data_IF_467369887425
#
_entry.id   IF_467369887425
#
_cell.length_a   1.000
_cell.length_b   1.000
_cell.length_c   1.000
_cell.angle_alpha   90.00
_cell.angle_beta   90.00
_cell.angle_gamma   90.00
#
_symmetry.space_group_name_H-M   'P 1'
#
loop_
_entity.id
_entity.type
_entity.pdbx_description
1 polymer ?
#
# COMPACT_ATOMS: atom_id res chain seq x y z
N UNK A 1 -6.99 5.16 -16.43
CA UNK A 1 -7.81 5.05 -17.34
C UNK A 1 -7.64 4.10 -18.66
N UNK A 2 -8.50 2.94 -19.20
CA UNK A 2 -8.57 2.36 -20.21
C UNK A 2 -9.29 3.34 -21.64
N UNK A 3 -8.91 3.88 -22.53
CA UNK A 3 -9.30 4.63 -23.11
C UNK A 3 -10.73 4.64 -23.78
N UNK A 4 -11.48 3.73 -23.62
CA UNK A 4 -12.90 2.89 -23.45
C UNK A 4 -13.81 4.11 -22.47
N UNK A 5 -13.43 4.55 -21.24
CA UNK A 5 -13.97 5.33 -20.35
C UNK A 5 -13.67 6.90 -20.73
N UNK A 6 -12.65 6.81 -21.47
CA UNK A 6 -12.61 8.39 -21.78
C UNK A 6 -13.56 8.50 -23.27
N UNK A 7 -13.59 7.48 -23.83
CA UNK A 7 -14.36 8.06 -25.45
C UNK A 7 -15.63 7.83 -24.79
N UNK A 8 -16.41 6.83 -23.77
CA UNK A 8 -17.85 7.24 -22.97
C UNK A 8 -18.15 8.57 -22.57
N UNK A 9 -17.11 8.82 -21.95
CA UNK A 9 -17.46 10.31 -21.47
C UNK A 9 -17.53 10.73 -22.06
N UNK A 10 -16.27 11.29 -23.24
CA UNK A 10 -16.92 12.15 -24.66
C UNK A 10 -18.59 12.10 -24.71
N UNK A 11 -18.67 10.71 -25.16
CA UNK A 11 -19.52 10.75 -26.25
C UNK A 11 -21.01 10.90 -25.19
N UNK A 12 -21.07 10.79 -24.14
CA UNK A 12 -21.85 11.10 -22.97
C UNK A 12 -22.31 12.83 -22.53
N UNK A 13 -20.90 13.43 -22.97
CA UNK A 13 -21.26 15.20 -22.70
C UNK A 13 -21.62 15.45 -24.41
N UNK A 14 -21.03 14.65 -25.25
CA UNK A 14 -21.68 15.54 -26.86
C UNK A 14 -23.37 15.27 -26.93
N UNK A 15 -23.18 13.87 -26.53
CA UNK A 15 -24.99 13.39 -26.25
C UNK A 15 -26.10 14.07 -25.94
N UNK A 16 -25.56 14.49 -24.52
CA UNK A 16 -25.96 15.69 -23.84
C UNK A 16 -25.94 17.13 -24.03
N UNK A 17 -25.01 17.59 -24.90
CA UNK A 17 -24.83 19.01 -25.20
C UNK A 17 -25.96 18.72 -26.64
N UNK A 18 -26.01 17.49 -27.48
CA UNK A 18 -27.31 17.53 -28.89
C UNK A 18 -28.60 17.58 -27.91
N UNK A 19 -28.84 17.02 -27.07
CA UNK A 19 -30.18 17.33 -26.34
C UNK A 19 -30.49 18.51 -26.08
N UNK A 20 -29.68 19.05 -25.26
CA UNK A 20 -29.71 20.71 -24.82
C UNK A 20 -29.81 21.28 -26.20
N UNK A 21 -28.72 21.41 -27.03
CA UNK A 21 -29.60 22.21 -28.65
C UNK A 21 -30.80 21.90 -28.96
N UNK A 22 -31.13 20.68 -28.85
CA UNK A 22 -32.49 20.18 -29.76
C UNK A 22 -33.67 20.77 -29.04
N UNK A 23 -33.63 20.70 -27.80
CA UNK A 23 -34.32 21.36 -26.61
C UNK A 23 -34.26 22.29 -26.43
N UNK A 24 -33.31 23.58 -26.66
CA UNK A 24 -33.35 24.80 -26.59
C UNK A 24 -34.27 25.34 -28.25
N UNK A 25 -33.83 24.57 -29.43
CA UNK A 25 -34.01 25.10 -30.62
C UNK A 25 -35.97 24.88 -30.38
N UNK A 26 -36.21 23.70 -29.87
CA UNK A 26 -37.55 23.15 -29.33
C UNK A 26 -38.21 24.44 -28.88
N UNK A 27 -37.90 24.74 -27.64
CA UNK A 27 -38.40 25.94 -26.74
C UNK A 27 -38.57 27.22 -27.38
N UNK A 28 -37.50 27.38 -28.77
CA UNK A 28 -37.19 28.60 -29.25
C UNK A 28 -38.53 28.58 -30.34
N UNK A 29 -39.08 27.38 -31.10
CA UNK A 29 -39.80 27.46 -32.01
C UNK A 29 -41.19 27.36 -31.46
N UNK A 30 -41.87 27.23 -29.97
CA UNK A 30 -42.76 27.00 -29.49
C UNK A 30 -42.99 28.71 -29.04
N UNK A 31 -41.75 29.44 -28.42
CA UNK A 31 -41.84 31.19 -28.13
C UNK A 31 -42.27 31.77 -29.19
N UNK A 32 -41.92 31.48 -30.69
CA UNK A 32 -42.11 32.17 -31.77
C UNK A 32 -43.76 31.47 -32.74
N UNK A 33 -43.87 30.81 -32.22
CA UNK A 33 -45.50 30.62 -32.43
C UNK A 33 -46.28 31.27 -31.79
N UNK A 34 -46.13 31.35 -30.35
CA UNK A 34 -46.97 31.93 -29.21
C UNK A 34 -46.90 33.37 -29.92
N UNK A 35 -45.85 33.83 -30.10
CA UNK A 35 -45.90 34.68 -30.08
C UNK A 35 -46.91 35.28 -31.49
N UNK A 36 -46.21 35.35 -32.80
CA UNK A 36 -47.09 35.16 -33.96
C UNK A 36 -49.19 35.47 -33.52
N UNK A 37 -49.49 33.84 -31.86
CA UNK A 37 -50.98 34.19 -31.80
C UNK A 37 -51.15 35.32 -30.94
N UNK A 38 -49.97 35.95 -30.22
CA UNK A 38 -50.07 37.07 -29.37
C UNK A 38 -50.33 38.17 -30.38
N UNK A 39 -49.79 37.95 -31.49
CA UNK A 39 -50.22 39.34 -32.53
C UNK A 39 -51.01 39.74 -33.30
N UNK A 40 -51.74 38.34 -33.77
CA UNK A 40 -53.18 37.74 -33.94
C UNK A 40 -54.20 38.53 -33.20
N UNK A 41 -54.13 38.33 -32.07
CA UNK A 41 -55.09 38.44 -31.07
C UNK A 41 -54.57 40.16 -30.67
N UNK A 42 -53.39 40.93 -31.02
CA UNK A 42 -53.24 42.13 -30.90
C UNK A 42 -54.14 42.79 -32.04
N UNK A 43 -54.35 42.43 -33.24
CA UNK A 43 -55.01 42.91 -34.50
C UNK A 43 -56.92 42.66 -33.98
N UNK A 44 -56.85 41.71 -33.21
CA UNK A 44 -58.49 41.76 -32.70
C UNK A 44 -59.16 42.97 -32.07
N UNK A 45 -58.00 43.53 -30.91
CA UNK A 45 -58.13 44.38 -29.98
C UNK A 45 -58.37 45.54 -30.98
N UNK A 46 -57.54 45.84 -32.15
CA UNK A 46 -57.49 47.29 -32.79
C UNK A 46 -58.98 47.02 -33.33
N UNK A 47 -59.73 46.10 -33.54
CA UNK A 47 -61.47 46.06 -34.19
C UNK A 47 -62.35 46.06 -32.67
N UNK A 48 -62.18 46.49 -31.94
CA UNK A 48 -62.64 46.20 -30.71
C UNK A 48 -62.52 47.42 -30.66
N UNK A 49 -61.72 48.30 -30.88
CA UNK A 49 -61.33 49.76 -30.04
C UNK A 49 -62.53 50.52 -31.06
N UNK A 50 -62.37 50.03 -32.18
CA UNK A 50 -63.82 50.76 -33.14
C UNK A 50 -65.33 50.50 -33.04
N UNK A 51 -65.71 49.66 -31.97
CA UNK A 51 -66.95 49.50 -31.15
C UNK A 51 -67.13 50.30 -30.38
N UNK A 52 -66.13 51.30 -30.02
CA UNK A 52 -66.65 52.29 -28.55
C UNK A 52 -67.59 53.07 -29.84
N UNK A 53 -67.31 53.58 -30.88
CA UNK A 53 -67.95 54.44 -31.70
C UNK A 53 -69.57 54.21 -32.54
N UNK A 54 -69.69 52.68 -32.14
CA UNK A 54 -70.82 52.13 -32.44
C UNK A 54 -71.81 52.35 -31.37
N UNK A 55 -71.21 52.42 -30.03
CA UNK A 55 -72.03 52.60 -28.71
C UNK A 55 -72.82 54.29 -28.92
N UNK A 56 -71.98 55.26 -29.41
CA UNK A 56 -72.12 56.53 -29.59
C UNK A 56 -73.39 56.66 -30.73
N UNK A 57 -73.50 56.15 -31.33
CA UNK A 57 -74.38 56.50 -32.61
C UNK A 57 -75.96 55.78 -32.17
N UNK A 58 -75.92 55.23 -30.92
CA UNK A 58 -77.34 54.98 -30.71
C UNK A 58 -77.95 55.92 -29.64
N UNK A 59 -79.37 56.83 -30.71
CA UNK A 59 -79.89 57.48 -30.25
C UNK A 59 -81.00 57.22 -28.97
N UNK A 60 -80.84 56.53 -28.23
CA UNK A 60 -81.61 56.18 -27.41
C UNK A 60 -81.07 56.30 -26.19
N UNK A 61 -81.12 57.34 -25.38
CA UNK A 61 -80.18 57.39 -24.09
C UNK A 61 -80.01 56.29 -22.85
N UNK A 62 -81.11 54.95 -22.85
CA UNK A 62 -81.34 54.05 -21.82
C UNK A 62 -80.52 53.22 -22.72
N UNK A 63 -80.66 52.81 -23.84
CA UNK A 63 -79.65 51.97 -24.87
C UNK A 63 -78.24 52.08 -24.90
N UNK A 64 -78.10 53.20 -24.97
CA UNK A 64 -76.44 54.04 -25.14
C UNK A 64 -76.13 53.54 -23.17
N UNK A 65 -76.27 53.65 -22.51
CA UNK A 65 -76.22 53.51 -21.14
C UNK A 65 -76.01 52.14 -20.79
N UNK A 66 -76.73 51.09 -21.50
CA UNK A 66 -76.37 49.79 -21.40
C UNK A 66 -75.40 49.07 -22.57
N UNK A 67 -75.33 49.55 -23.64
CA UNK A 67 -73.68 49.73 -24.30
C UNK A 67 -72.69 49.80 -23.95
N UNK A 68 -72.66 50.84 -23.46
CA UNK A 68 -71.15 51.27 -22.76
C UNK A 68 -70.88 50.20 -21.18
N UNK A 69 -72.04 50.29 -20.53
CA UNK A 69 -72.14 49.10 -19.40
C UNK A 69 -71.41 47.59 -19.99
N UNK A 70 -72.09 47.16 -20.93
CA UNK A 70 -71.76 46.17 -21.22
C UNK A 70 -70.45 46.07 -22.13
N UNK A 71 -69.59 47.60 -22.74
CA UNK A 71 -68.53 47.23 -22.86
C UNK A 71 -67.41 47.48 -21.93
N UNK A 72 -68.07 48.38 -20.52
CA UNK A 72 -66.84 48.10 -19.67
C UNK A 72 -66.67 46.73 -18.85
N UNK A 73 -68.03 45.76 -18.55
CA UNK A 73 -67.77 44.34 -18.32
C UNK A 73 -67.11 43.49 -19.06
N UNK A 74 -67.31 43.31 -20.00
CA UNK A 74 -66.86 42.78 -21.26
C UNK A 74 -65.32 43.14 -21.61
N UNK A 75 -64.98 44.46 -20.70
CA UNK A 75 -63.24 45.03 -21.20
C UNK A 75 -62.48 44.32 -20.00
N UNK A 76 -63.39 44.59 -18.74
CA UNK A 76 -63.07 44.25 -17.34
C UNK A 76 -62.86 42.67 -17.53
N UNK A 77 -64.09 41.81 -17.75
CA UNK A 77 -63.52 39.93 -17.63
C UNK A 77 -62.16 39.92 -18.78
N UNK A 78 -62.10 40.70 -19.64
CA UNK A 78 -60.66 40.54 -21.10
C UNK A 78 -59.52 40.58 -20.31
N UNK A 79 -59.34 41.83 -19.54
CA UNK A 79 -58.44 42.47 -18.79
C UNK A 79 -58.33 41.24 -17.70
N UNK A 80 -58.89 40.83 -17.13
CA UNK A 80 -58.58 39.37 -16.73
C UNK A 80 -58.26 38.55 -16.89
N UNK A 81 -59.01 37.72 -17.93
CA UNK A 81 -58.70 36.75 -18.30
C UNK A 81 -57.02 36.67 -19.24
N UNK A 82 -56.73 38.06 -19.96
CA UNK A 82 -55.39 38.14 -20.08
C UNK A 82 -54.26 38.23 -19.15
N UNK A 83 -54.75 38.65 -17.97
CA UNK A 83 -53.84 38.77 -16.56
C UNK A 83 -53.50 37.32 -16.18
N UNK A 84 -54.78 36.28 -16.21
CA UNK A 84 -54.27 34.88 -15.79
C UNK A 84 -53.39 34.27 -16.85
N UNK A 85 -53.95 34.47 -18.45
CA UNK A 85 -52.97 33.67 -19.30
C UNK A 85 -51.66 34.10 -19.32
N UNK A 86 -51.68 35.30 -18.85
CA UNK A 86 -50.32 35.95 -18.80
C UNK A 86 -49.59 35.59 -17.45
N UNK A 87 -49.89 35.19 -16.59
CA UNK A 87 -49.47 34.48 -14.95
C UNK A 87 -49.62 32.91 -15.68
N UNK A 88 -49.88 32.64 -16.36
CA UNK A 88 -49.94 30.98 -16.90
C UNK A 88 -48.81 30.58 -17.48
N UNK A 89 -48.61 31.40 -18.44
CA UNK A 89 -47.48 31.77 -19.39
C UNK A 89 -46.16 32.05 -18.67
N UNK A 90 -46.23 32.65 -17.52
CA UNK A 90 -45.03 33.09 -17.15
C UNK A 90 -44.75 31.59 -15.83
N UNK A 91 -45.41 31.41 -15.16
CA UNK A 91 -45.48 30.14 -14.69
C UNK A 91 -44.60 28.82 -15.23
N UNK A 92 -45.58 29.00 -16.32
CA UNK A 92 -44.66 27.63 -17.41
C UNK A 92 -43.44 27.80 -17.59
N UNK A 93 -43.09 29.00 -18.30
CA UNK A 93 -41.78 29.36 -18.59
C UNK A 93 -40.53 29.39 -17.16
N UNK A 94 -41.08 29.80 -15.92
CA UNK A 94 -40.06 29.25 -14.89
C UNK A 94 -39.87 27.85 -14.70
N UNK A 95 -41.26 26.83 -14.88
CA UNK A 95 -41.00 25.62 -14.89
C UNK A 95 -39.98 25.13 -15.41
N UNK A 96 -40.22 25.07 -16.88
CA UNK A 96 -39.35 25.05 -17.98
C UNK A 96 -37.91 25.32 -17.53
N UNK A 97 -37.39 26.88 -16.85
CA UNK A 97 -36.19 27.00 -16.49
C UNK A 97 -35.99 25.49 -15.06
N UNK A 98 -36.83 25.56 -14.51
CA UNK A 98 -36.18 24.66 -13.15
C UNK A 98 -35.80 23.93 -13.52
N UNK A 99 -36.97 23.11 -14.64
CA UNK A 99 -36.69 21.39 -15.38
C UNK A 99 -34.90 21.51 -15.29
N UNK A 100 -34.70 22.72 -16.58
CA UNK A 100 -33.01 22.12 -16.99
C UNK A 100 -32.37 22.24 -15.82
N UNK A 101 -31.94 23.22 -14.94
CA UNK A 101 -31.40 23.13 -13.39
C UNK A 101 -31.12 21.96 -12.98
N UNK A 102 -32.51 20.94 -12.42
CA UNK A 102 -32.71 20.23 -12.30
C UNK A 102 -32.18 18.46 -13.23
N UNK A 103 -32.26 18.61 -14.62
CA UNK A 103 -31.47 17.92 -15.34
C UNK A 103 -29.73 18.12 -15.08
N UNK A 104 -29.27 19.45 -15.49
CA UNK A 104 -28.49 19.55 -15.27
C UNK A 104 -27.68 19.03 -13.46
N UNK A 105 -28.53 19.04 -12.62
CA UNK A 105 -27.87 19.00 -11.23
C UNK A 105 -27.64 17.37 -10.75
N UNK A 106 -28.32 16.75 -11.93
CA UNK A 106 -28.19 15.19 -12.00
C UNK A 106 -27.21 14.70 -12.88
N UNK A 107 -26.89 15.59 -14.34
CA UNK A 107 -25.55 15.09 -15.05
C UNK A 107 -24.19 15.29 -14.05
N UNK A 108 -24.35 16.69 -12.95
CA UNK A 108 -23.43 16.03 -12.03
C UNK A 108 -22.81 15.77 -10.89
N UNK A 109 -24.17 15.00 -10.59
CA UNK A 109 -23.80 14.14 -9.58
C UNK A 109 -23.66 12.85 -10.33
N UNK A 110 -24.02 12.34 -10.90
CA UNK A 110 -23.41 11.39 -12.01
C UNK A 110 -22.02 11.32 -11.99
N UNK A 111 -21.49 12.47 -12.95
CA UNK A 111 -20.22 12.81 -12.67
C UNK A 111 -19.78 12.80 -11.92
N UNK A 112 -19.60 13.25 -10.67
CA UNK A 112 -19.02 13.34 -9.38
C UNK A 112 -19.16 11.49 -8.76
N UNK A 113 -19.87 10.49 -8.84
CA UNK A 113 -20.24 9.36 -8.17
C UNK A 113 -19.26 8.92 -9.11
N UNK A 114 -19.26 8.73 -10.40
CA UNK A 114 -18.44 8.17 -11.16
C UNK A 114 -16.73 8.40 -10.93
N UNK A 115 -16.26 9.65 -10.65
CA UNK A 115 -15.22 9.84 -10.32
C UNK A 115 -14.78 9.53 -9.40
N UNK A 116 -16.04 9.34 -8.02
CA UNK A 116 -15.31 9.08 -6.84
C UNK A 116 -15.07 7.50 -7.05
N UNK A 117 -15.59 6.86 -7.67
CA UNK A 117 -15.66 5.14 -7.84
C UNK A 117 -13.98 5.22 -8.81
N UNK A 118 -13.91 5.87 -9.83
CA UNK A 118 -12.26 5.76 -9.91
C UNK A 118 -11.21 6.50 -9.38
N UNK A 119 -11.58 6.96 -8.39
CA UNK A 119 -10.62 7.19 -7.43
C UNK A 119 -10.29 6.07 -6.36
N UNK A 120 -11.78 5.87 -5.86
CA UNK A 120 -11.73 4.52 -4.64
C UNK A 120 -11.05 2.92 -5.43
N UNK A 121 -11.20 3.33 -6.95
CA UNK A 121 -10.45 1.81 -7.67
C UNK A 121 -8.73 2.33 -7.72
N UNK A 122 -8.41 3.38 -8.33
CA UNK A 122 -6.71 3.56 -7.91
C UNK A 122 -6.63 3.49 -6.71
N UNK A 123 -6.92 4.00 -5.27
CA UNK A 123 -6.79 3.68 -4.23
C UNK A 123 -6.79 2.27 -4.13
N UNK A 124 -7.51 1.29 -4.47
CA UNK A 124 -7.60 -0.27 -4.38
C UNK A 124 -6.17 -0.89 -4.81
N UNK A 125 -5.94 -0.59 -6.05
CA UNK A 125 -5.13 -0.64 -6.78
C UNK A 125 -3.51 -0.35 -5.75
N UNK A 126 -3.36 0.76 -5.67
CA UNK A 126 -2.24 1.04 -5.31
C UNK A 126 -2.15 0.42 -3.49
N UNK A 127 -3.17 0.24 -3.00
CA UNK A 127 -3.05 -0.57 -1.61
C UNK A 127 -1.89 -1.98 -2.20
N UNK A 128 -3.01 -2.24 -2.71
CA UNK A 128 -2.05 -4.17 -3.10
C UNK A 128 -0.99 -3.98 -3.31
N UNK A 129 -0.42 -2.85 -3.95
CA UNK A 129 1.32 -2.79 -4.22
C UNK A 129 1.94 -2.48 -3.37
N UNK A 130 1.49 -1.63 -2.18
CA UNK A 130 2.05 -1.12 -1.24
C UNK A 130 2.03 -2.78 -0.47
N UNK A 131 1.18 -3.33 -0.30
CA UNK A 131 1.44 -4.32 0.18
C UNK A 131 2.46 -5.60 0.11
N UNK A 132 1.96 -5.78 -1.55
CA UNK A 132 3.16 -6.62 -1.98
C UNK A 132 4.93 -6.27 -1.72
N UNK A 133 4.84 -4.72 -1.44
CA UNK A 133 6.16 -3.92 -1.15
C UNK A 133 6.55 -4.20 -0.34
N UNK A 134 5.70 -3.93 1.09
CA UNK A 134 6.22 -4.25 2.24
C UNK A 134 6.63 -5.61 2.57
N UNK A 135 5.80 -6.16 2.27
CA UNK A 135 6.48 -8.00 2.37
C UNK A 135 7.59 -7.82 1.44
N UNK A 136 7.97 -7.66 0.63
CA UNK A 136 9.52 -8.12 0.21
C UNK A 136 10.01 -6.91 0.82
N UNK A 137 10.07 -5.88 1.13
CA UNK A 137 10.93 -5.30 1.96
C UNK A 137 11.29 -5.90 3.59
N UNK A 138 10.27 -6.20 4.19
CA UNK A 138 9.94 -7.79 5.50
C UNK A 138 10.89 -8.62 4.97
N UNK A 139 11.09 -8.99 3.53
CA UNK A 139 11.96 -10.28 3.61
C UNK A 139 13.71 -9.73 3.68
N UNK A 140 13.35 -8.36 2.48
CA UNK A 140 14.98 -8.21 2.96
C UNK A 140 15.50 -8.04 3.88
N UNK A 141 14.76 -6.97 4.64
CA UNK A 141 14.98 -6.16 6.27
C UNK A 141 15.38 -7.69 6.87
N UNK A 142 14.72 -8.46 6.95
CA UNK A 142 14.83 -9.86 7.54
C UNK A 142 16.61 -10.20 7.34
N UNK A 143 16.89 -10.35 6.28
CA UNK A 143 18.43 -10.70 5.80
C UNK A 143 19.53 -10.00 6.50
N UNK A 144 19.06 -8.43 5.99
CA UNK A 144 20.19 -8.02 6.79
C UNK A 144 20.20 -7.71 8.04
N UNK A 145 19.51 -7.53 8.90
CA UNK A 145 19.02 -7.52 10.06
C UNK A 145 19.75 -8.80 10.70
N UNK A 146 19.52 -10.04 10.10
CA UNK A 146 20.16 -11.21 11.06
C UNK A 146 21.71 -10.83 11.56
N UNK A 147 21.49 -11.92 12.55
CA UNK A 147 22.44 -12.31 13.71
C UNK A 147 23.56 -13.07 12.62
N UNK A 148 25.06 -12.78 12.97
CA UNK A 148 26.09 -13.15 11.85
C UNK A 148 27.01 -13.69 13.08
N UNK A 149 27.06 -14.92 13.58
CA UNK A 149 27.88 -15.51 14.80
C UNK A 149 29.39 -16.26 13.78
N UNK A 150 30.51 -15.73 14.62
CA UNK A 150 31.73 -16.18 14.04
C UNK A 150 32.55 -17.12 15.10
N UNK A 151 33.15 -17.88 15.24
CA UNK A 151 33.58 -18.22 16.37
C UNK A 151 35.22 -18.29 16.15
N UNK A 152 35.98 -17.51 16.60
CA UNK A 152 37.46 -17.38 17.20
C UNK A 152 37.97 -18.48 18.11
N UNK A 153 39.01 -19.37 18.04
CA UNK A 153 39.45 -19.98 19.00
C UNK A 153 40.88 -19.18 20.09
N UNK A 154 40.28 -18.95 20.88
CA UNK A 154 41.62 -18.43 21.54
C UNK A 154 42.40 -19.02 22.70
N UNK A 155 42.41 -19.83 23.40
CA UNK A 155 43.35 -20.78 23.76
C UNK A 155 42.86 -22.49 23.57
N UNK A 156 43.78 -22.95 24.43
CA UNK A 156 43.49 -24.37 24.95
C UNK A 156 44.45 -24.67 26.29
N UNK A 157 43.41 -24.57 27.65
CA UNK A 157 43.56 -24.50 28.64
C UNK A 157 44.66 -25.85 29.17
N UNK A 158 45.38 -25.60 29.71
CA UNK A 158 46.47 -27.16 29.76
C UNK A 158 45.55 -28.55 29.76
N UNK A 159 45.98 -29.73 29.40
CA UNK A 159 45.64 -30.67 29.77
C UNK A 159 46.81 -31.15 30.50
N UNK A 160 46.85 -31.07 32.20
CA UNK A 160 47.80 -31.62 32.90
C UNK A 160 47.41 -33.46 32.92
N UNK A 161 48.68 -34.13 33.11
CA UNK A 161 48.20 -35.78 32.91
C UNK A 161 46.74 -36.09 34.04
N UNK A 162 46.26 -35.19 34.94
CA UNK A 162 45.46 -35.27 35.61
C UNK A 162 44.13 -34.55 35.27
N UNK A 163 43.95 -33.48 34.41
CA UNK A 163 42.77 -32.55 34.43
C UNK A 163 42.61 -33.14 32.57
N UNK A 164 41.35 -33.06 31.99
CA UNK A 164 41.00 -32.65 30.93
C UNK A 164 41.33 -31.28 30.66
N UNK A 165 41.70 -31.39 29.18
CA UNK A 165 42.42 -29.95 28.51
C UNK A 165 41.14 -29.41 27.88
N UNK A 166 40.74 -27.96 27.76
CA UNK A 166 39.97 -27.16 27.67
C UNK A 166 39.90 -26.58 26.34
N UNK A 167 38.96 -26.64 25.52
CA UNK A 167 39.08 -25.45 24.47
C UNK A 167 38.26 -24.36 24.30
N UNK A 168 38.73 -23.07 24.42
CA UNK A 168 37.92 -22.00 24.63
C UNK A 168 38.09 -21.56 23.35
N UNK A 169 36.56 -21.64 23.62
CA UNK A 169 36.13 -20.65 22.12
C UNK A 169 35.48 -18.97 22.11
N UNK A 170 35.87 -18.16 21.77
CA UNK A 170 34.68 -16.85 21.96
C UNK A 170 33.88 -16.64 20.60
N UNK A 171 32.81 -16.67 20.86
CA UNK A 171 31.57 -16.14 19.96
C UNK A 171 31.22 -14.69 20.13
N UNK A 172 31.39 -14.37 18.70
CA UNK A 172 30.98 -13.29 18.48
C UNK A 172 29.85 -12.74 17.47
N UNK A 173 28.87 -12.08 17.51
CA UNK A 173 27.63 -11.62 17.08
C UNK A 173 28.47 -10.15 16.00
N UNK A 174 28.68 -10.45 15.35
CA UNK A 174 28.56 -9.71 14.29
C UNK A 174 27.17 -9.25 13.34
N UNK A 175 26.36 -9.67 13.62
CA UNK A 175 24.92 -9.48 12.81
C UNK A 175 24.67 -7.73 14.08
N UNK A 176 23.20 -7.75 13.21
CA UNK A 176 22.37 -6.01 14.17
C UNK A 176 21.30 -6.60 15.13
N UNK A 177 21.66 -8.24 15.47
CA UNK A 177 20.26 -9.07 15.86
C UNK A 177 20.70 -9.76 17.26
N UNK A 178 19.74 -9.84 18.30
CA UNK A 178 20.64 -11.07 19.29
C UNK A 178 20.72 -12.16 18.72
N UNK A 179 21.37 -13.56 18.93
CA UNK A 179 21.26 -14.67 18.74
C UNK A 179 20.93 -15.33 20.07
N UNK A 180 20.32 -16.66 20.07
CA UNK A 180 20.20 -17.24 21.00
C UNK A 180 21.19 -18.37 20.98
N UNK A 181 22.28 -18.83 21.26
CA UNK A 181 22.95 -20.10 21.38
C UNK A 181 22.48 -21.45 21.91
N UNK A 182 22.06 -22.00 21.00
CA UNK A 182 21.26 -23.61 21.26
C UNK A 182 21.89 -24.38 21.97
N UNK A 183 23.13 -25.19 20.57
CA UNK A 183 23.78 -26.46 20.87
C UNK A 183 25.42 -25.65 20.47
N UNK A 184 26.67 -26.40 21.03
CA UNK A 184 28.12 -26.17 20.05
C UNK A 184 28.12 -27.20 20.40
N UNK A 185 28.59 -28.17 18.64
CA UNK A 185 28.98 -29.49 18.41
C UNK A 185 30.68 -29.45 17.92
N UNK A 186 31.43 -29.69 18.98
CA UNK A 186 32.80 -30.01 18.37
C UNK A 186 33.21 -31.19 18.48
N UNK A 187 34.16 -31.43 17.71
CA UNK A 187 35.09 -32.79 17.62
C UNK A 187 36.04 -31.67 17.28
N UNK A 188 37.80 -32.69 17.65
CA UNK A 188 38.74 -32.75 17.83
C UNK A 188 39.75 -33.85 17.52
N UNK A 189 40.74 -33.82 17.01
CA UNK A 189 41.63 -34.82 16.16
C UNK A 189 42.94 -33.86 16.38
N UNK A 190 44.12 -34.70 17.07
CA UNK A 190 45.14 -34.06 17.77
C UNK A 190 46.15 -35.34 16.07
N UNK A 191 47.21 -34.61 15.79
CA UNK A 191 47.39 -35.77 14.68
C UNK A 191 49.47 -35.00 14.87
N UNK A 192 50.24 -36.26 14.33
CA UNK A 192 51.61 -35.58 14.10
C UNK A 192 51.96 -34.49 13.04
N UNK A 193 53.43 -33.59 12.78
CA UNK A 193 53.22 -33.13 12.09
C UNK A 193 53.31 -33.42 10.46
N UNK A 194 52.35 -33.26 9.72
CA UNK A 194 52.82 -33.81 8.62
C UNK A 194 51.73 -34.69 7.79
N UNK A 195 50.96 -35.27 8.75
CA UNK A 195 49.50 -36.05 8.53
C UNK A 195 48.50 -35.65 8.03
N UNK A 196 47.49 -35.93 6.77
CA UNK A 196 46.35 -34.99 6.00
C UNK A 196 45.38 -36.00 7.05
N UNK A 197 44.62 -34.85 7.66
CA UNK A 197 43.36 -35.01 8.55
C UNK A 197 42.37 -34.64 7.52
N UNK A 198 40.99 -35.65 7.53
CA UNK A 198 40.05 -35.22 7.93
C UNK A 198 39.06 -35.66 8.78
N UNK A 199 38.56 -34.26 9.15
CA UNK A 199 37.55 -34.72 9.92
C UNK A 199 35.93 -34.87 9.97
N UNK A 200 35.51 -35.89 10.00
CA UNK A 200 33.97 -35.61 9.40
C UNK A 200 33.19 -35.30 10.65
N UNK A 201 32.51 -34.43 10.64
CA UNK A 201 31.49 -33.99 11.73
C UNK A 201 30.39 -34.07 11.29
N UNK A 202 29.65 -35.88 12.70
CA UNK A 202 28.59 -36.42 12.78
C UNK A 202 27.53 -35.27 13.78
N UNK A 203 26.21 -35.58 13.48
CA UNK A 203 25.83 -34.91 14.70
C UNK A 203 25.52 -35.24 15.66
N UNK A 204 25.66 -36.73 15.95
CA UNK A 204 25.97 -37.61 17.37
C UNK A 204 26.54 -37.10 18.09
N UNK A 205 27.82 -36.41 18.08
CA UNK A 205 28.42 -35.93 19.37
C UNK A 205 28.15 -34.95 19.96
N UNK A 206 28.25 -35.58 21.43
CA UNK A 206 28.69 -34.51 23.15
C UNK A 206 27.73 -33.44 22.81
N UNK A 207 26.97 -33.28 24.05
CA UNK A 207 26.03 -31.39 23.68
C UNK A 207 26.90 -31.02 25.08
N UNK A 208 28.09 -29.83 24.08
CA UNK A 208 27.97 -28.62 24.77
C UNK A 208 26.58 -27.71 24.90
N UNK A 209 26.09 -27.95 26.08
CA UNK A 209 25.02 -27.17 26.49
C UNK A 209 25.32 -25.96 27.03
N UNK A 210 25.85 -25.06 26.49
CA UNK A 210 25.56 -23.40 26.77
C UNK A 210 24.60 -23.18 26.25
N UNK A 211 23.28 -22.48 26.83
CA UNK A 211 22.62 -21.37 26.64
C UNK A 211 22.64 -20.38 27.03
N UNK A 212 22.57 -19.26 25.88
CA UNK A 212 22.95 -18.24 26.53
C UNK A 212 22.63 -17.20 24.73
N UNK A 213 22.53 -15.58 25.05
CA UNK A 213 21.92 -14.83 24.43
C UNK A 213 23.49 -13.55 23.89
N UNK A 214 23.35 -13.73 22.78
CA UNK A 214 25.17 -13.29 21.97
C UNK A 214 24.27 -11.61 21.20
N UNK A 215 24.45 -10.72 22.35
CA UNK A 215 24.02 -9.12 21.72
C UNK A 215 24.76 -8.56 20.55
N UNK A 216 24.56 -8.32 19.60
CA UNK A 216 25.49 -7.69 18.53
C UNK A 216 26.66 -6.68 18.86
N UNK A 217 27.93 -7.30 18.59
CA UNK A 217 29.16 -6.79 19.06
C UNK A 217 29.96 -7.73 20.44
N UNK A 218 28.80 -8.24 20.87
CA UNK A 218 28.97 -8.72 22.76
C UNK A 218 30.40 -10.19 22.07
N UNK A 219 31.23 -10.25 22.52
CA UNK A 219 32.03 -11.04 22.63
C UNK A 219 31.80 -12.53 23.78
N UNK A 220 31.02 -13.54 23.33
CA UNK A 220 31.12 -14.59 24.89
C UNK A 220 31.67 -15.58 24.47
N UNK A 221 32.78 -15.98 25.89
CA UNK A 221 33.50 -17.07 26.01
C UNK A 221 33.04 -17.93 26.26
N UNK A 222 33.05 -19.49 25.33
CA UNK A 222 32.39 -20.69 25.93
C UNK A 222 33.77 -21.64 25.97
N UNK A 223 33.93 -22.25 27.23
CA UNK A 223 34.83 -23.40 27.99
C UNK A 223 34.03 -24.45 27.39
N UNK A 224 34.77 -25.65 26.81
CA UNK A 224 34.56 -26.82 25.97
C UNK A 224 35.56 -27.88 26.35
N UNK A 225 34.75 -28.81 27.46
CA UNK A 225 35.67 -29.82 27.89
C UNK A 225 36.31 -30.96 27.01
N UNK A 226 37.26 -30.80 27.11
CA UNK A 226 37.85 -32.14 25.87
C UNK A 226 38.84 -32.65 26.20
N UNK A 227 38.39 -34.31 26.34
CA UNK A 227 39.54 -35.33 27.21
C UNK A 227 39.99 -35.51 26.47
N UNK A 228 41.60 -34.80 26.50
CA UNK A 228 42.48 -35.95 25.71
C UNK A 228 42.99 -36.90 26.47
N UNK A 229 42.79 -37.97 25.83
CA UNK A 229 43.86 -39.32 26.09
C UNK A 229 45.04 -38.77 26.19
N UNK A 230 46.02 -39.47 27.07
CA UNK A 230 47.57 -39.61 27.34
C UNK A 230 48.13 -39.39 26.16
N UNK A 231 47.55 -40.26 25.35
CA UNK A 231 48.39 -40.26 23.57
C UNK A 231 48.53 -39.00 22.89
N UNK A 232 47.10 -38.48 23.36
CA UNK A 232 46.72 -36.88 22.48
C UNK A 232 47.68 -35.83 23.18
N UNK A 233 47.62 -35.72 24.55
CA UNK A 233 48.52 -35.07 25.52
C UNK A 233 49.57 -35.00 24.67
N UNK A 234 50.18 -36.27 24.76
CA UNK A 234 51.64 -36.25 24.52
C UNK A 234 52.40 -35.78 22.69
N UNK A 235 51.01 -36.28 21.79
CA UNK A 235 51.56 -35.67 20.79
C UNK A 235 51.26 -34.05 20.66
N UNK A 236 50.76 -33.31 21.20
CA UNK A 236 50.51 -31.96 21.01
C UNK A 236 51.61 -31.51 22.13
N UNK A 237 52.33 -31.96 23.02
CA UNK A 237 53.22 -31.43 23.97
C UNK A 237 54.85 -31.83 22.95
N UNK A 238 54.88 -32.66 21.99
CA UNK A 238 55.69 -33.39 20.94
C UNK A 238 55.99 -32.10 19.94
N UNK A 239 54.76 -31.02 20.04
CA UNK A 239 55.15 -30.13 18.77
C UNK A 239 53.59 -30.47 17.40
N UNK A 240 53.10 -31.70 18.14
CA UNK A 240 52.45 -32.02 17.11
C UNK A 240 50.79 -30.84 17.02
N UNK A 241 50.27 -31.04 15.97
CA UNK A 241 48.89 -30.00 15.53
C UNK A 241 47.91 -30.63 16.12
N UNK A 242 46.56 -29.50 16.83
CA UNK A 242 45.66 -30.00 16.82
C UNK A 242 44.29 -29.78 16.40
N UNK A 243 43.76 -29.83 14.59
CA UNK A 243 42.44 -30.05 14.58
C UNK A 243 40.94 -29.79 15.15
N UNK A 244 40.29 -28.48 15.33
CA UNK A 244 39.00 -28.60 15.94
C UNK A 244 37.77 -28.29 14.97
N UNK A 245 36.92 -28.69 14.74
CA UNK A 245 35.95 -28.34 13.75
C UNK A 245 34.25 -29.04 14.73
N UNK A 246 33.55 -27.69 14.01
CA UNK A 246 32.05 -27.86 14.87
C UNK A 246 31.71 -27.19 14.05
N UNK A 247 30.30 -27.29 14.68
CA UNK A 247 28.62 -26.59 14.18
C UNK A 247 28.28 -26.13 15.21
N UNK A 248 27.83 -25.14 15.10
CA UNK A 248 27.45 -24.02 16.00
C UNK A 248 25.69 -23.78 15.45
N UNK A 249 24.94 -24.33 16.52
CA UNK A 249 23.39 -23.96 16.02
C UNK A 249 22.33 -23.18 17.33
N UNK A 250 22.21 -21.79 16.42
CA UNK A 250 21.77 -20.67 17.15
C UNK A 250 20.13 -20.54 16.49
N UNK A 251 19.57 -19.39 16.96
CA UNK A 251 18.17 -19.22 17.11
C UNK A 251 18.73 -17.61 16.54
N UNK A 252 17.80 -16.91 15.83
CA UNK A 252 17.81 -15.56 15.55
C UNK A 252 16.99 -14.91 16.57
N UNK A 253 16.61 -13.69 15.70
CA UNK A 253 15.19 -13.07 16.96
C UNK A 253 13.75 -13.50 16.28
N UNK A 254 14.51 -14.40 15.41
CA UNK A 254 13.00 -14.08 14.31
C UNK A 254 12.56 -15.43 14.38
N UNK A 255 13.43 -16.49 15.35
CA UNK A 255 13.02 -18.06 15.99
C UNK A 255 13.86 -19.22 14.72
N UNK A 256 14.43 -18.33 13.25
CA UNK A 256 15.09 -19.35 12.49
C UNK A 256 16.22 -20.20 12.76
N UNK A 257 16.65 -21.45 12.91
CA UNK A 257 17.27 -22.28 13.49
C UNK A 257 18.59 -21.99 12.50
N UNK A 258 19.86 -21.16 12.40
CA UNK A 258 21.01 -21.46 11.86
C UNK A 258 21.96 -21.93 12.41
N UNK A 259 22.97 -22.35 11.30
CA UNK A 259 24.48 -23.27 11.54
C UNK A 259 25.44 -22.58 11.18
N UNK A 260 26.31 -22.59 11.56
CA UNK A 260 27.97 -22.03 12.15
C UNK A 260 29.01 -22.93 12.16
N UNK A 261 29.60 -23.42 10.59
CA UNK A 261 30.10 -24.46 10.49
C UNK A 261 31.83 -23.65 10.90
N UNK A 262 32.46 -24.25 11.52
CA UNK A 262 34.24 -23.90 11.84
C UNK A 262 34.59 -24.96 11.94
N UNK A 263 36.04 -24.74 11.55
CA UNK A 263 37.36 -25.51 11.10
C UNK A 263 38.11 -24.66 11.67
N UNK A 264 39.03 -24.50 12.72
CA UNK A 264 40.20 -24.00 13.06
C UNK A 264 41.41 -25.23 13.04
N UNK A 265 42.96 -25.04 12.93
CA UNK A 265 44.19 -25.13 13.25
C UNK A 265 44.68 -24.54 14.19
N UNK A 266 45.41 -25.90 15.20
CA UNK A 266 46.06 -25.18 15.99
C UNK A 266 47.63 -25.94 15.76
N UNK A 267 48.39 -25.16 15.45
CA UNK A 267 49.75 -25.39 15.12
C UNK A 267 50.66 -25.75 16.27
N UNK A 268 51.42 -26.50 16.76
CA UNK A 268 52.60 -26.75 17.43
C UNK A 268 52.34 -25.75 19.11
N UNK A 269 51.76 -26.55 19.96
CA UNK A 269 51.98 -25.79 21.64
C UNK A 269 53.49 -26.08 22.05
N UNK A 270 53.96 -24.23 21.94
CA UNK A 270 55.30 -24.39 22.63
C UNK A 270 55.78 -24.97 23.71
N UNK A 271 56.79 -25.25 24.43
CA UNK A 271 57.13 -26.42 25.51
C UNK A 271 56.71 -25.07 26.98
N UNK A 272 56.65 -23.64 26.59
CA UNK A 272 56.64 -22.60 27.54
C UNK A 272 54.72 -22.60 27.58
N UNK A 273 54.08 -23.57 27.07
CA UNK A 273 52.67 -23.78 27.45
C UNK A 273 51.64 -22.40 27.05
N UNK A 274 52.56 -21.19 26.12
CA UNK A 274 51.82 -19.82 25.72
C UNK A 274 50.83 -20.11 24.97
N UNK A 275 49.59 -19.85 24.53
CA UNK A 275 48.67 -18.75 24.01
C UNK A 275 49.20 -19.59 22.11
N UNK A 276 48.45 -20.18 21.85
CA UNK A 276 48.50 -20.91 20.47
C UNK A 276 47.68 -20.30 19.65
N UNK A 277 47.93 -19.23 18.92
CA UNK A 277 47.84 -18.45 17.91
C UNK A 277 46.54 -19.67 16.61
N UNK A 278 45.70 -19.58 16.88
CA UNK A 278 44.62 -20.27 16.16
C UNK A 278 44.61 -19.22 14.56
N UNK A 279 44.67 -20.02 13.48
CA UNK A 279 44.36 -19.53 12.39
C UNK A 279 42.98 -19.70 11.26
N UNK A 280 42.29 -18.85 11.12
CA UNK A 280 41.11 -19.73 10.26
C UNK A 280 41.24 -20.43 9.26
N UNK A 281 40.84 -21.08 8.99
CA UNK A 281 41.38 -22.60 7.68
C UNK A 281 40.92 -21.47 6.33
N UNK A 282 41.48 -21.89 5.53
CA UNK A 282 40.98 -20.68 4.15
C UNK A 282 39.71 -20.88 3.66
N UNK A 283 38.71 -21.55 4.31
CA UNK A 283 37.57 -22.17 3.46
C UNK A 283 36.27 -22.15 4.92
N UNK A 284 36.24 -21.51 5.91
CA UNK A 284 35.62 -21.19 6.54
C UNK A 284 34.55 -19.87 7.38
N UNK A 285 33.56 -20.56 7.96
CA UNK A 285 32.62 -19.11 8.25
C UNK A 285 31.60 -18.94 7.07
N UNK A 286 31.08 -20.15 6.55
CA UNK A 286 29.98 -20.08 5.52
C UNK A 286 28.30 -20.75 6.92
N UNK A 287 27.91 -19.03 6.80
CA UNK A 287 26.58 -19.34 7.42
C UNK A 287 25.99 -19.62 6.08
N UNK A 288 25.21 -21.16 6.48
CA UNK A 288 24.09 -21.96 5.92
C UNK A 288 23.24 -21.55 6.16
#
# INVERSE_FOLDING_TARGET
MSRSYWIAGVAFVVFMGAIAIWAFTSSWRYYHENRAAQEGAANQYAYYADANDICSAIEADSARLSCIAEQIEARHNREHAESDLQAQLDMSSWTYAILWVGVIGIIVSVGGVALIFETLRETRAMSRVTSETLDETRLANRQTLRAYISLRFSDIVHPTTDKPGQFVILIENHGQTPCFVKRVICRYRVFEAGEAVKITLTEESSPATKQGVVFPGQVERINMAATFGRKSASIVQNGGSAHVAGILIYHDIFGITRRTIFHNMCDAIGPDGMSVNFGPYKKHNRAS
#
